data_IF_406716232632
#
_entry.id   IF_406716232632
#
_cell.length_a   1.000
_cell.length_b   1.000
_cell.length_c   1.000
_cell.angle_alpha   90.00
_cell.angle_beta   90.00
_cell.angle_gamma   90.00
#
_symmetry.space_group_name_H-M   'P 1'
#
loop_
_entity.id
_entity.type
_entity.pdbx_description
1 polymer ?
#
# COMPACT_ATOMS: atom_id res chain seq x y z
N UNK A 1 16.42 2.24 -17.70
CA UNK A 1 15.49 1.26 -17.45
C UNK A 1 14.43 2.30 -17.14
N UNK A 2 13.15 1.71 -17.98
CA UNK A 2 11.66 2.49 -17.35
C UNK A 2 11.73 2.88 -15.98
N UNK A 3 10.81 3.73 -15.83
CA UNK A 3 10.63 3.71 -14.28
C UNK A 3 9.32 3.87 -13.99
N UNK A 4 8.67 3.42 -12.90
CA UNK A 4 7.14 3.32 -12.95
C UNK A 4 6.63 4.03 -11.59
N UNK A 5 5.57 5.01 -11.09
CA UNK A 5 5.56 5.27 -9.90
C UNK A 5 3.75 4.82 -9.97
N UNK A 6 3.90 4.09 -9.01
CA UNK A 6 2.53 3.40 -8.73
C UNK A 6 1.96 3.70 -7.64
N UNK A 7 0.40 4.03 -7.53
CA UNK A 7 -0.18 3.91 -6.43
C UNK A 7 -1.31 2.24 -6.07
N UNK A 8 -0.92 1.93 -5.41
CA UNK A 8 -1.59 0.81 -5.12
C UNK A 8 -3.13 1.51 -4.01
N UNK A 9 -4.53 1.03 -4.40
CA UNK A 9 -5.84 1.73 -3.93
C UNK A 9 -6.33 0.58 -3.15
N UNK A 10 -6.17 0.41 -1.87
CA UNK A 10 -7.01 -1.12 -1.83
C UNK A 10 -8.12 -0.49 -1.06
N UNK A 11 -9.42 -0.98 -1.46
CA UNK A 11 -10.71 -1.13 -0.84
C UNK A 11 -10.85 -1.71 0.91
N UNK A 12 -11.01 -0.72 1.97
CA UNK A 12 -11.43 -1.15 3.19
C UNK A 12 -12.79 -1.00 3.83
N UNK A 13 -13.48 -0.88 2.76
CA UNK A 13 -15.43 -0.39 3.01
C UNK A 13 -15.70 -1.72 3.62
N UNK A 14 -16.72 -1.51 4.52
CA UNK A 14 -17.11 -2.50 5.38
C UNK A 14 -17.79 -3.73 4.53
N UNK A 15 -18.13 -3.79 3.34
CA UNK A 15 -17.93 -4.98 2.67
C UNK A 15 -17.78 -5.52 2.26
N UNK A 16 -16.15 -5.41 2.32
CA UNK A 16 -15.08 -6.32 2.41
C UNK A 16 -14.68 -6.85 3.47
N UNK A 17 -15.15 -6.73 4.80
CA UNK A 17 -15.13 -7.30 5.98
C UNK A 17 -16.15 -8.34 6.49
N UNK A 18 -16.25 -9.59 7.16
CA UNK A 18 -17.22 -10.19 7.38
C UNK A 18 -18.08 -9.56 8.71
N UNK A 19 -19.54 -9.49 7.83
CA UNK A 19 -20.48 -9.06 8.33
C UNK A 19 -21.35 -9.75 8.69
N UNK A 20 -21.34 -10.48 10.05
CA UNK A 20 -22.12 -11.86 10.02
C UNK A 20 -22.19 -13.17 8.93
N UNK A 21 -21.21 -13.43 8.35
CA UNK A 21 -21.13 -14.31 6.66
C UNK A 21 -21.39 -13.80 5.47
N UNK A 22 -21.31 -12.58 5.60
CA UNK A 22 -21.77 -11.71 4.11
C UNK A 22 -20.31 -10.65 3.74
N UNK A 23 -19.26 -10.92 4.28
CA UNK A 23 -18.43 -10.44 3.39
C UNK A 23 -17.46 -10.54 2.52
N UNK A 24 -17.03 -9.97 1.75
CA UNK A 24 -16.86 -10.59 0.03
C UNK A 24 -15.33 -10.90 0.07
N UNK A 25 -14.39 -10.48 1.38
CA UNK A 25 -13.00 -10.80 1.65
C UNK A 25 -12.67 -11.13 2.96
N UNK A 26 -13.56 -11.85 3.28
CA UNK A 26 -13.52 -12.49 4.94
C UNK A 26 -12.35 -12.96 5.68
N UNK A 27 -11.23 -13.02 4.48
CA UNK A 27 -9.91 -14.14 4.88
C UNK A 27 -9.00 -13.14 4.31
N UNK A 28 -9.21 -11.79 3.44
CA UNK A 28 -8.31 -10.63 3.72
C UNK A 28 -7.45 -11.04 2.69
N UNK A 29 -7.84 -11.43 1.65
CA UNK A 29 -7.11 -12.07 0.02
C UNK A 29 -6.23 -10.51 -0.42
N UNK A 30 -7.11 -9.83 -0.14
CA UNK A 30 -6.76 -8.07 -0.91
C UNK A 30 -5.24 -7.85 -0.09
N UNK A 31 -4.90 -8.47 1.36
CA UNK A 31 -3.86 -8.28 1.40
C UNK A 31 -2.84 -9.19 1.19
N UNK A 32 -2.93 -10.39 1.11
CA UNK A 32 -2.46 -11.08 0.40
C UNK A 32 -1.88 -10.96 -1.04
N UNK A 33 -3.08 -10.21 -1.59
CA UNK A 33 -2.63 -9.71 -3.04
C UNK A 33 -1.91 -8.49 -3.24
N UNK A 34 -1.87 -7.81 -2.18
CA UNK A 34 -0.78 -6.62 -2.17
C UNK A 34 0.51 -7.12 -1.35
N UNK A 35 0.57 -8.17 -1.50
CA UNK A 35 1.97 -8.48 -0.82
C UNK A 35 2.56 -9.14 -2.09
N UNK A 36 1.98 -9.82 -2.36
CA UNK A 36 2.56 -10.37 -3.67
C UNK A 36 2.69 -9.52 -4.80
N UNK A 37 2.01 -8.46 -5.08
CA UNK A 37 2.02 -7.41 -6.04
C UNK A 37 3.49 -6.44 -5.62
N UNK A 38 3.74 -6.39 -3.99
CA UNK A 38 4.87 -5.44 -3.48
C UNK A 38 6.02 -6.86 -3.90
N UNK A 39 6.13 -7.77 -3.62
CA UNK A 39 7.38 -8.80 -3.90
C UNK A 39 7.34 -8.89 -4.87
N UNK A 40 6.39 -9.18 -5.98
CA UNK A 40 6.99 -9.53 -7.83
C UNK A 40 7.67 -7.81 -8.15
N UNK A 41 7.05 -6.67 -8.03
CA UNK A 41 7.58 -6.09 -8.46
C UNK A 41 8.82 -5.59 -7.87
N UNK A 42 9.42 -6.03 -6.66
CA UNK A 42 10.84 -5.67 -6.37
C UNK A 42 11.63 -7.12 -6.73
N UNK A 43 11.44 -8.51 -6.66
CA UNK A 43 12.25 -9.29 -7.74
C UNK A 43 12.44 -8.33 -9.01
N UNK A 44 11.63 -7.81 -10.23
CA UNK A 44 11.33 -7.82 -11.09
C UNK A 44 12.53 -5.80 -11.36
N UNK A 45 12.60 -5.73 -10.01
CA UNK A 45 13.77 -4.60 -10.15
C UNK A 45 14.73 -4.48 -10.55
N UNK A 46 15.46 -5.67 -11.54
CA UNK A 46 16.57 -5.73 -12.41
C UNK A 46 16.37 -5.16 -13.74
N UNK A 47 14.72 -5.01 -14.51
CA UNK A 47 14.62 -4.66 -15.25
C UNK A 47 13.89 -3.23 -15.62
N UNK A 48 13.35 -3.04 -14.34
CA UNK A 48 12.59 -1.63 -14.69
C UNK A 48 12.83 -1.14 -12.74
N UNK A 49 12.31 0.03 -12.84
CA UNK A 49 12.80 1.12 -11.44
C UNK A 49 11.10 1.44 -11.38
N UNK A 50 11.01 0.72 -9.76
CA UNK A 50 8.92 0.64 -9.22
C UNK A 50 9.14 1.32 -8.27
N UNK A 51 8.29 2.61 -7.75
CA UNK A 51 8.25 3.51 -7.11
C UNK A 51 6.87 2.99 -6.45
N UNK A 52 5.91 3.03 -5.27
CA UNK A 52 4.98 1.98 -4.52
C UNK A 52 4.68 3.16 -3.92
N UNK A 53 3.36 3.78 -4.01
CA UNK A 53 2.24 4.34 -2.82
C UNK A 53 1.32 3.45 -2.12
N UNK A 54 1.42 3.21 -1.02
CA UNK A 54 -0.08 2.59 -0.57
C UNK A 54 -1.18 3.34 0.22
N UNK A 55 -2.58 3.45 -0.68
CA UNK A 55 -3.52 4.21 -0.39
C UNK A 55 -4.23 2.99 0.59
N UNK A 56 -5.41 3.25 1.44
CA UNK A 56 -6.23 2.70 2.05
C UNK A 56 -7.51 3.82 1.61
N UNK A 57 -8.90 2.91 1.33
CA UNK A 57 -9.56 3.87 0.91
C UNK A 57 -11.24 3.30 1.63
N UNK A 58 -12.12 4.16 1.85
CA UNK A 58 -13.68 3.77 1.80
C UNK A 58 -14.41 4.86 1.66
N UNK A 59 -14.70 5.42 3.08
CA UNK A 59 -15.87 6.59 2.62
C UNK A 59 -14.87 7.96 2.63
N UNK A 60 -13.65 7.73 3.11
CA UNK A 60 -12.26 8.51 3.25
C UNK A 60 -11.45 8.00 2.78
N UNK A 61 -10.28 8.70 2.07
CA UNK A 61 -8.85 8.10 1.88
C UNK A 61 -7.59 8.28 2.72
N UNK A 62 -7.02 7.07 3.41
CA UNK A 62 -5.63 7.52 3.87
C UNK A 62 -4.62 7.01 3.15
N UNK A 63 -3.64 8.00 3.58
CA UNK A 63 -2.34 7.40 2.89
C UNK A 63 -1.46 6.59 3.43
N UNK A 64 -0.80 5.21 3.39
CA UNK A 64 -0.50 4.44 4.39
C UNK A 64 1.08 4.26 4.20
N UNK A 65 1.09 4.66 3.34
CA UNK A 65 3.03 5.34 2.50
C UNK A 65 2.95 5.96 1.20
N UNK A 66 3.44 6.96 1.49
CA UNK A 66 4.61 7.45 0.07
C UNK A 66 4.99 7.18 -1.39
N UNK A 67 4.85 7.38 -2.62
CA UNK A 67 6.27 6.63 -3.15
C UNK A 67 7.31 6.41 -2.67
N UNK A 68 7.31 4.97 -2.52
CA UNK A 68 8.29 4.26 -1.63
C UNK A 68 9.47 3.14 -3.00
N UNK A 69 10.83 3.59 -3.54
CA UNK A 69 11.30 2.79 -4.21
C UNK A 69 11.00 1.43 -3.86
N UNK A 70 11.11 0.27 -4.21
CA UNK A 70 11.28 -0.95 -4.26
C UNK A 70 11.83 -1.81 -4.71
N UNK A 71 13.14 -1.16 -4.69
CA UNK A 71 14.66 -1.83 -4.88
C UNK A 71 15.41 -2.39 -3.39
N UNK A 72 14.73 -1.54 -2.58
CA UNK A 72 15.32 -1.40 -1.10
C UNK A 72 14.49 -2.63 -0.52
N UNK A 73 15.02 -3.20 0.12
CA UNK A 73 13.84 -4.67 0.99
C UNK A 73 13.73 -4.15 2.07
N UNK A 74 13.98 -2.97 2.94
CA UNK A 74 13.88 -2.67 4.05
C UNK A 74 12.68 -1.53 3.84
N UNK A 75 12.88 -0.95 2.43
CA UNK A 75 11.15 0.11 2.20
C UNK A 75 10.52 -1.16 1.72
N UNK A 76 10.46 -2.28 1.10
CA UNK A 76 9.94 -3.39 0.54
C UNK A 76 9.10 -3.82 2.31
N UNK A 77 10.07 -4.02 3.06
CA UNK A 77 9.50 -4.44 4.09
C UNK A 77 8.56 -3.82 4.84
N UNK A 78 8.55 -2.08 5.13
CA UNK A 78 7.79 -1.34 5.88
C UNK A 78 6.16 -0.88 4.65
N UNK A 79 6.32 -1.39 3.16
CA UNK A 79 4.93 -1.14 2.52
C UNK A 79 4.20 -2.82 2.49
N UNK A 80 4.64 -3.37 3.40
CA UNK A 80 4.08 -5.07 3.61
C UNK A 80 3.63 -4.51 4.49
N UNK A 81 4.33 -4.22 6.23
CA UNK A 81 4.14 -3.63 7.05
C UNK A 81 2.67 -2.54 7.11
N UNK A 82 2.72 -1.69 6.50
CA UNK A 82 2.10 -1.06 5.97
C UNK A 82 0.29 -1.66 5.40
N UNK A 83 0.50 -2.87 4.77
CA UNK A 83 -0.54 -3.22 4.15
C UNK A 83 -1.39 -4.51 5.39
N UNK A 84 -0.05 -4.66 5.96
CA UNK A 84 -0.86 -6.03 6.77
C UNK A 84 -1.72 -5.90 7.96
N UNK A 85 -2.00 -4.64 7.81
CA UNK A 85 -3.17 -4.13 9.22
C UNK A 85 -4.23 -3.34 8.49
N UNK A 86 -4.58 -3.87 7.77
CA UNK A 86 -6.39 -3.08 7.45
C UNK A 86 -7.17 -2.75 8.73
N UNK A 87 -7.96 -1.77 8.53
CA UNK A 87 -9.17 -1.22 9.51
C UNK A 87 -10.33 -0.99 8.41
N UNK A 88 -11.43 -0.96 8.81
CA UNK A 88 -12.65 -1.13 8.37
C UNK A 88 -12.69 0.57 8.15
N UNK A 89 -12.91 1.01 6.75
CA UNK A 89 -13.29 2.43 6.73
C UNK A 89 -14.87 2.62 5.92
N UNK A 90 -15.91 2.98 6.68
CA UNK A 90 -16.79 2.97 6.53
C UNK A 90 -17.28 3.74 5.38
N UNK A 91 -18.10 2.90 4.15
CA UNK A 91 -18.70 3.46 3.05
C UNK A 91 -17.67 3.29 2.61
N UNK A 92 -18.38 3.60 0.77
CA UNK A 92 -16.92 3.09 -0.32
C UNK A 92 -16.88 4.18 -1.04
N UNK A 93 -16.30 5.04 -1.60
CA UNK A 93 -16.28 6.51 -2.31
C UNK A 93 -14.50 6.49 -3.22
N UNK A 94 -14.78 5.36 -4.21
CA UNK A 94 -13.67 5.43 -5.10
C UNK A 94 -13.31 6.46 -5.93
N UNK A 95 -14.20 7.39 -5.91
CA UNK A 95 -13.83 9.04 -6.88
C UNK A 95 -13.24 10.00 -6.28
N UNK A 96 -12.70 9.65 -4.39
CA UNK A 96 -12.41 11.08 -3.70
C UNK A 96 -10.92 9.67 -3.98
N UNK A 97 -10.63 8.43 -3.64
CA UNK A 97 -9.90 7.83 -3.73
C UNK A 97 -8.82 7.60 -4.95
N UNK A 98 -9.01 7.93 -6.20
CA UNK A 98 -8.80 8.14 -7.68
C UNK A 98 -8.33 9.41 -7.73
N UNK A 99 -9.08 10.56 -6.87
CA UNK A 99 -8.35 11.82 -7.07
C UNK A 99 -7.45 12.31 -6.33
N UNK A 100 -7.12 11.51 -4.88
CA UNK A 100 -6.40 11.41 -4.28
C UNK A 100 -4.77 10.45 -4.76
N UNK A 101 -4.92 9.77 -5.46
CA UNK A 101 -4.01 8.57 -6.12
C UNK A 101 -3.80 9.69 -7.15
N UNK A 102 -4.56 10.13 -7.80
CA UNK A 102 -3.84 11.42 -9.30
C UNK A 102 -2.71 12.05 -8.58
N UNK A 103 -3.29 12.99 -7.38
CA UNK A 103 -2.69 14.11 -7.39
C UNK A 103 -1.35 13.74 -6.55
N UNK A 104 -1.31 12.65 -5.98
CA UNK A 104 -0.26 11.72 -5.41
C UNK A 104 0.96 11.70 -6.45
N UNK A 105 0.52 11.39 -7.14
CA UNK A 105 1.00 10.86 -8.70
C UNK A 105 1.46 12.56 -9.54
N UNK A 106 0.92 13.43 -9.14
CA UNK A 106 0.88 14.94 -9.91
C UNK A 106 1.86 15.17 -9.66
N UNK A 107 2.16 15.33 -7.70
CA UNK A 107 3.26 15.84 -6.65
C UNK A 107 4.43 15.40 -7.05
N UNK A 108 4.15 14.08 -6.58
CA UNK A 108 4.98 12.94 -6.17
C UNK A 108 6.19 11.83 -7.12
N UNK A 109 5.33 11.93 -8.39
CA UNK A 109 6.06 11.14 -9.33
C UNK A 109 7.74 11.93 -10.21
N UNK A 110 8.37 11.29 -10.43
CA UNK A 110 9.36 11.74 -10.66
C UNK A 110 9.28 11.88 -12.36
N UNK A 111 10.15 13.04 -12.80
CA UNK A 111 10.01 13.09 -14.60
C UNK A 111 10.61 12.50 -15.10
N UNK A 112 9.28 12.08 -16.15
CA UNK A 112 9.40 10.95 -16.86
C UNK A 112 9.39 9.31 -16.37
N UNK A 113 8.17 9.36 -15.19
CA UNK A 113 7.83 7.88 -14.86
C UNK A 113 6.21 7.59 -15.69
N UNK A 114 6.24 6.45 -15.89
CA UNK A 114 5.06 5.99 -16.29
C UNK A 114 4.21 5.85 -15.03
N UNK A 115 3.06 6.44 -14.95
CA UNK A 115 2.21 6.73 -13.78
C UNK A 115 1.27 5.80 -13.93
N UNK A 116 1.06 4.76 -12.75
CA UNK A 116 0.05 3.67 -12.74
C UNK A 116 -0.77 3.84 -11.39
N UNK A 117 -2.27 3.68 -11.66
CA UNK A 117 -3.13 3.42 -10.75
C UNK A 117 -3.63 2.45 -10.28
N UNK A 118 -3.45 1.20 -9.27
CA UNK A 118 -3.85 0.20 -9.29
C UNK A 118 -5.08 0.12 -8.06
N UNK A 119 -6.52 0.00 -8.51
CA UNK A 119 -7.89 -0.60 -7.41
C UNK A 119 -7.85 -1.67 -6.93
N UNK A 120 -7.60 -2.50 -5.86
CA UNK A 120 -8.58 -3.54 -5.68
C UNK A 120 -10.05 -3.08 -4.51
N UNK A 121 -10.93 -3.32 -5.46
CA UNK A 121 -12.19 -3.17 -4.36
C UNK A 121 -13.22 -4.58 -4.99
N UNK A 122 -13.83 -4.99 -4.17
CA UNK A 122 -15.26 -5.30 -4.18
C UNK A 122 -16.41 -5.23 -4.55
N UNK A 123 -16.75 -3.91 -5.05
CA UNK A 123 -17.69 -3.20 -4.91
C UNK A 123 -18.12 -2.08 -6.25
N UNK A 124 -19.33 -2.46 -6.50
CA UNK A 124 -20.11 -0.96 -7.45
C UNK A 124 -19.66 0.26 -6.49
N UNK A 125 -19.07 1.03 -7.34
CA UNK A 125 -19.57 2.41 -7.58
C UNK A 125 -20.26 3.36 -6.33
N UNK A 126 -20.29 3.69 -5.45
CA UNK A 126 -21.82 4.38 -4.97
C UNK A 126 -21.29 5.63 -5.61
N UNK A 127 -22.40 6.30 -6.36
CA UNK A 127 -22.53 7.27 -6.68
C UNK A 127 -23.17 8.04 -5.80
N UNK A 128 -22.85 9.71 -5.73
CA UNK A 128 -23.55 10.38 -4.92
C UNK A 128 -25.15 10.59 -5.43
N UNK A 129 -25.75 10.55 -4.18
CA UNK A 129 -27.36 10.63 -4.19
C UNK A 129 -27.54 11.86 -5.32
N UNK A 130 -28.48 11.82 -6.10
CA UNK A 130 -29.01 13.24 -6.94
C UNK A 130 -27.98 13.26 -8.40
N UNK A 131 -27.01 12.83 -9.05
CA UNK A 131 -25.97 12.59 -9.94
C UNK A 131 -27.28 11.84 -11.02
N UNK A 132 -26.86 11.91 -12.11
CA UNK A 132 -28.13 11.11 -13.07
C UNK A 132 -26.68 10.35 -13.19
N UNK A 133 -27.78 8.73 -13.36
CA UNK A 133 -27.12 7.48 -13.42
C UNK A 133 -26.78 7.38 -14.72
N UNK A 134 -25.81 6.92 -15.15
CA UNK A 134 -25.47 6.80 -16.62
C UNK A 134 -26.33 5.76 -17.05
N UNK A 135 -27.10 5.72 -18.48
CA UNK A 135 -28.46 5.14 -18.79
C UNK A 135 -28.24 3.73 -18.51
N UNK A 136 -27.36 2.98 -18.66
CA UNK A 136 -27.55 1.29 -18.48
C UNK A 136 -27.31 1.13 -16.82
N UNK A 137 -27.90 1.52 -15.77
CA UNK A 137 -27.05 1.04 -14.48
C UNK A 137 -28.03 0.07 -14.15
N UNK A 138 -27.97 -1.17 -13.84
CA UNK A 138 -28.17 -2.36 -12.91
C UNK A 138 -29.03 -1.84 -11.04
N UNK A 139 -30.31 -1.54 -11.21
CA UNK A 139 -30.38 -1.40 -10.36
C UNK A 139 -30.27 -2.09 -8.77
N UNK A 140 -29.10 -2.11 -8.00
CA UNK A 140 -28.34 -2.86 -6.96
C UNK A 140 -28.72 -2.68 -5.69
N UNK A 141 -29.48 -3.07 -5.30
CA UNK A 141 -29.65 -3.54 -3.49
C UNK A 141 -28.57 -2.76 -2.97
N UNK A 142 -28.53 -1.96 -2.02
CA UNK A 142 -27.37 -1.62 -0.91
C UNK A 142 -27.94 -2.21 -0.14
N UNK A 143 -26.91 -3.29 0.27
CA UNK A 143 -27.03 -4.59 1.09
C UNK A 143 -25.95 -3.21 2.39
N UNK A 144 -26.61 -3.09 3.23
CA UNK A 144 -25.83 -2.30 4.58
C UNK A 144 -25.83 -3.15 5.50
N UNK A 145 -24.21 -3.51 5.70
CA UNK A 145 -24.21 -3.92 6.90
C UNK A 145 -23.88 -2.74 7.71
N UNK A 146 -25.19 -2.87 8.77
CA UNK A 146 -25.48 -1.70 9.91
C UNK A 146 -23.97 -1.97 10.95
N UNK A 147 -23.05 -1.48 11.19
CA UNK A 147 -22.63 -1.36 12.65
C UNK A 147 -23.48 -2.44 13.12
N UNK A 148 -23.15 -3.26 13.85
CA UNK A 148 -23.35 -4.36 15.07
C UNK A 148 -24.28 -3.24 16.25
N UNK A 149 -25.47 -2.47 16.31
CA UNK A 149 -26.21 -1.85 17.64
C UNK A 149 -25.60 -2.45 18.61
N UNK A 150 -24.52 -1.82 19.45
CA UNK A 150 -23.89 -2.09 20.71
C UNK A 150 -25.43 -2.17 21.65
N UNK A 151 -25.98 -3.34 22.51
CA UNK A 151 -27.30 -2.97 23.08
C UNK A 151 -26.83 -2.24 24.03
N UNK A 152 -28.06 -1.11 23.85
CA UNK A 152 -28.06 -0.11 25.30
C UNK A 152 -27.60 -0.50 26.34
N UNK A 153 -26.61 -0.49 26.64
CA UNK A 153 -26.68 -0.84 27.97
C UNK A 153 -27.54 -0.28 28.85
N UNK A 154 -28.84 -1.05 29.65
CA UNK A 154 -29.25 -0.72 30.78
C UNK A 154 -28.81 -0.18 31.54
N UNK A 155 -28.77 0.63 32.33
CA UNK A 155 -27.77 0.76 33.82
C UNK A 155 -28.27 0.06 34.71
N UNK A 156 -27.31 -0.32 35.49
CA UNK A 156 -27.70 -1.61 36.66
C UNK A 156 -28.40 -0.49 37.30
N UNK A 157 -30.00 -1.07 38.07
CA UNK A 157 -30.01 -0.17 38.99
C UNK A 157 -29.46 -1.03 40.40
N UNK A 158 -28.70 0.07 41.13
CA UNK A 158 -28.12 -0.08 42.26
C UNK A 158 -29.63 -0.25 43.67
N UNK A 159 -30.08 -1.42 44.08
CA UNK A 159 -30.50 -1.35 45.25
C UNK A 159 -31.11 -2.96 45.53
N UNK A 160 -30.21 -3.40 46.49
CA UNK A 160 -30.96 -4.63 46.94
C UNK A 160 -29.51 -6.02 47.10
N UNK A 161 -29.59 -5.87 48.97
CA UNK A 161 -29.29 -6.88 49.46
C UNK A 161 -28.89 -8.31 49.32
N UNK A 162 -27.62 -8.54 49.84
CA UNK A 162 -27.16 -9.94 50.29
C UNK A 162 -28.16 -10.91 50.75
N UNK A 163 -28.39 -11.96 49.46
CA UNK A 163 -28.76 -13.41 49.84
C UNK A 163 -27.84 -14.30 48.94
N UNK A 164 -27.09 -15.18 49.12
CA UNK A 164 -26.29 -16.31 48.54
C UNK A 164 -27.09 -16.72 47.25
N UNK A 165 -26.37 -17.24 46.26
CA UNK A 165 -26.88 -17.88 44.97
C UNK A 165 -25.95 -18.55 44.13
N UNK A 166 -25.38 -19.96 44.54
CA UNK A 166 -24.24 -20.37 44.04
C UNK A 166 -24.58 -20.84 42.59
N UNK A 167 -23.32 -20.68 42.17
CA UNK A 167 -23.11 -20.59 40.43
C UNK A 167 -23.38 -22.08 40.08
N UNK A 168 -23.44 -22.50 39.04
CA UNK A 168 -23.75 -23.74 38.20
C UNK A 168 -22.59 -23.45 37.40
N UNK A 169 -21.73 -24.63 37.24
CA UNK A 169 -20.75 -24.97 36.79
C UNK A 169 -20.49 -25.07 35.44
N UNK A 170 -19.53 -24.17 35.16
CA UNK A 170 -19.18 -24.09 33.16
C UNK A 170 -18.94 -25.23 32.96
N UNK A 171 -19.40 -25.29 31.51
CA UNK A 171 -19.07 -26.99 30.83
C UNK A 171 -17.94 -26.40 30.10
N UNK A 172 -16.94 -27.49 30.28
CA UNK A 172 -15.88 -27.69 29.70
C UNK A 172 -15.77 -27.29 27.49
N UNK A 173 -16.05 -26.42 27.07
CA UNK A 173 -15.63 -26.69 26.07
C UNK A 173 -14.43 -27.91 25.26
N UNK A 174 -15.01 -28.64 24.67
CA UNK A 174 -13.74 -29.78 24.05
C UNK A 174 -12.89 -29.35 23.11
N UNK A 175 -11.57 -29.15 23.64
CA UNK A 175 -10.30 -28.87 22.78
C UNK A 175 -10.51 -29.94 22.06
N UNK A 176 -10.93 -29.83 20.45
CA UNK A 176 -9.95 -30.90 19.55
C UNK A 176 -8.31 -30.18 19.32
N UNK A 177 -7.60 -31.40 20.33
CA UNK A 177 -6.14 -31.47 19.67
C UNK A 177 -5.83 -32.05 18.71
N UNK A 178 -6.06 -31.35 17.33
CA UNK A 178 -5.24 -31.79 16.44
C UNK A 178 -2.96 -31.52 17.00
N UNK A 179 -2.75 -32.56 16.42
CA UNK A 179 -1.44 -33.17 16.81
C UNK A 179 -0.55 -31.91 15.93
N UNK A 180 0.19 -31.16 16.90
CA UNK A 180 1.00 -30.27 16.45
C UNK A 180 2.36 -31.27 15.57
N UNK A 181 2.41 -31.46 15.04
CA UNK A 181 3.50 -32.02 13.79
C UNK A 181 4.94 -31.32 13.95
N UNK A 182 6.05 -31.48 14.54
CA UNK A 182 6.93 -30.52 14.51
C UNK A 182 7.57 -31.03 12.70
N UNK A 183 7.77 -29.64 12.50
CA UNK A 183 8.52 -29.69 10.98
C UNK A 183 9.72 -29.19 11.40
N UNK A 184 10.45 -30.19 11.55
CA UNK A 184 11.98 -30.21 11.86
C UNK A 184 12.46 -29.42 10.05
N UNK A 185 12.72 -28.79 9.99
CA UNK A 185 13.52 -27.99 9.04
C UNK A 185 15.04 -28.67 8.93
N UNK A 186 15.20 -29.73 8.11
CA UNK A 186 16.54 -29.92 8.16
C UNK A 186 17.32 -29.45 7.30
N UNK A 187 18.58 -28.64 7.03
CA UNK A 187 19.69 -27.84 6.71
C UNK A 187 20.53 -29.21 6.06
N UNK A 188 19.81 -29.68 4.95
CA UNK A 188 20.68 -30.42 4.07
C UNK A 188 21.00 -29.59 3.29
N UNK A 189 22.80 -28.75 2.73
CA UNK A 189 23.50 -28.99 1.75
C UNK A 189 23.02 -28.13 0.85
N UNK A 190 22.71 -26.93 0.85
CA UNK A 190 23.29 -26.08 -0.70
C UNK A 190 24.13 -26.23 -0.80
N UNK A 191 24.30 -26.88 -2.77
CA UNK A 191 25.51 -26.75 -2.99
C UNK A 191 26.34 -25.50 -3.58
N UNK A 192 27.50 -25.38 -2.68
CA UNK A 192 28.29 -24.33 -3.69
C UNK A 192 28.37 -24.46 -4.78
N UNK A 193 27.57 -23.01 -5.22
CA UNK A 193 27.99 -22.65 -6.81
C UNK A 193 29.17 -21.71 -6.27
N UNK A 194 30.15 -22.51 -7.40
CA UNK A 194 32.05 -21.96 -7.50
C UNK A 194 31.21 -20.92 -8.40
N UNK A 195 31.53 -19.30 -7.79
CA UNK A 195 31.64 -18.35 -8.95
C UNK A 195 33.13 -18.51 -9.75
N UNK A 196 32.55 -18.47 -10.94
CA UNK A 196 33.88 -18.66 -12.13
C UNK A 196 34.03 -17.08 -12.20
N UNK A 197 35.50 -16.80 -12.01
CA UNK A 197 36.42 -15.60 -12.46
C UNK A 197 35.68 -15.44 -13.67
N UNK A 198 35.09 -14.18 -14.05
CA UNK A 198 35.26 -13.76 -15.45
C UNK A 198 36.29 -13.63 -15.53
N UNK A 199 36.61 -13.61 -17.16
CA UNK A 199 38.16 -12.90 -17.53
C UNK A 199 38.34 -11.94 -17.62
N UNK A 200 39.44 -11.74 -17.24
CA UNK A 200 40.12 -9.96 -16.99
C UNK A 200 40.13 -9.62 -18.80
N UNK A 201 39.26 -8.85 -19.17
CA UNK A 201 39.49 -8.20 -20.40
C UNK A 201 40.25 -6.34 -20.06
N UNK A 202 41.28 -6.87 -20.65
CA UNK A 202 42.04 -5.59 -20.78
C UNK A 202 41.60 -4.53 -21.51
N UNK A 203 40.88 -3.34 -20.85
CA UNK A 203 41.11 -2.46 -21.47
C UNK A 203 42.27 -1.16 -21.87
N UNK A 204 42.06 -0.73 -23.36
CA UNK A 204 43.56 0.26 -23.22
C UNK A 204 43.30 1.61 -22.92
N UNK A 205 44.45 2.17 -22.14
CA UNK A 205 44.58 3.51 -21.68
C UNK A 205 44.59 4.40 -22.91
N UNK A 206 43.31 4.88 -23.05
CA UNK A 206 42.77 6.11 -23.88
C UNK A 206 43.44 7.30 -23.12
N UNK A 207 44.11 8.19 -23.78
CA UNK A 207 44.98 9.62 -23.48
C UNK A 207 44.36 10.52 -22.89
N UNK A 208 45.27 11.61 -22.56
CA UNK A 208 44.68 12.58 -21.16
C UNK A 208 43.64 13.92 -22.53
N UNK A 209 42.99 14.36 -21.71
CA UNK A 209 42.73 15.87 -22.74
C UNK A 209 43.74 16.74 -22.91
N UNK A 210 44.21 17.03 -24.18
CA UNK A 210 44.70 18.58 -24.50
C UNK A 210 43.88 19.59 -24.43
N UNK A 211 44.69 20.59 -23.46
CA UNK A 211 44.12 22.01 -23.39
C UNK A 211 43.66 22.69 -24.69
N UNK A 212 43.05 23.40 -24.89
CA UNK A 212 43.31 24.20 -26.19
C UNK A 212 43.70 25.84 -25.83
N UNK A 213 44.35 26.42 -26.66
CA UNK A 213 45.41 27.86 -26.47
C UNK A 213 44.56 29.00 -25.81
N UNK A 214 45.40 29.55 -25.26
CA UNK A 214 45.19 30.64 -24.49
C UNK A 214 44.88 32.33 -26.67
N UNK A 215 43.83 32.16 -26.47
CA UNK A 215 44.27 33.64 -27.38
C UNK A 215 43.46 34.95 -26.35
N UNK A 216 44.37 35.83 -25.50
CA UNK A 216 44.04 37.44 -25.50
C UNK A 216 43.02 37.90 -25.93
N UNK A 217 42.58 39.41 -25.21
CA UNK A 217 42.24 40.38 -25.35
C UNK A 217 40.42 40.48 -25.11
N UNK A 218 39.54 41.85 -24.73
CA UNK A 218 40.45 43.20 -24.63
C UNK A 218 39.47 43.25 -23.21
N UNK A 219 40.11 44.05 -22.74
CA UNK A 219 39.23 44.90 -21.57
C UNK A 219 38.09 45.74 -21.52
N UNK A 220 37.28 45.63 -20.87
CA UNK A 220 36.21 47.00 -20.53
C UNK A 220 35.93 47.01 -19.11
N UNK A 221 36.75 47.86 -18.05
CA UNK A 221 36.02 48.30 -17.05
C UNK A 221 34.90 49.65 -17.76
N UNK A 222 34.26 49.79 -16.83
CA UNK A 222 33.31 51.12 -16.94
C UNK A 222 32.71 50.79 -15.74
N UNK A 223 32.82 51.41 -14.81
CA UNK A 223 32.14 51.92 -13.64
C UNK A 223 30.98 52.23 -13.33
N UNK A 224 30.16 52.74 -12.42
CA UNK A 224 29.33 52.66 -11.76
C UNK A 224 27.80 54.46 -12.16
N UNK A 225 27.03 54.20 -11.89
CA UNK A 225 26.24 55.43 -11.60
C UNK A 225 25.20 54.91 -10.70
N UNK A 226 25.15 55.74 -9.67
CA UNK A 226 24.37 56.45 -8.60
C UNK A 226 22.93 56.85 -9.12
N UNK A 227 21.68 56.62 -8.27
CA UNK A 227 20.88 57.28 -7.51
C UNK A 227 19.57 58.28 -8.24
N UNK A 228 18.52 59.25 -7.92
CA UNK A 228 17.57 58.42 -6.84
C UNK A 228 16.04 58.55 -6.93
N UNK A 229 15.53 58.05 -6.47
CA UNK A 229 14.35 58.69 -5.77
C UNK A 229 13.34 58.49 -4.99
#
# INVERSE_FOLDING_TARGET
>A
PPIYDIVLVIDQSGSMWDCGGQGTDPDQLRVDAAHLFINYLGADAGSSRYRLALLHFGGTTRLMAPLTELRDTAAREQLIIAASNPEPIGWTNPLAALQTARDLLHDGALPGSRRVVLLMTDGEPAWPAGQPLPPNRPTSSLSTCAPPTLPAGGAPSLNGSTSGSRWPARRPMGRSSLPCMPMTWSPSTMPLFAVSPAPATARPLSRPPTCPPTSRSRSRCLSPSRSPA
#
